data_IF_515493681614
#
_entry.id   IF_515493681614
#
_cell.length_a   1.000
_cell.length_b   1.000
_cell.length_c   1.000
_cell.angle_alpha   90.00
_cell.angle_beta   90.00
_cell.angle_gamma   90.00
#
_symmetry.space_group_name_H-M   'P 1'
#
loop_
_entity.id
_entity.type
_entity.pdbx_description
1 polymer ?
#
# COMPACT_ATOMS: atom_id res chain seq x y z
N UNK A 1 -39.86 19.65 -14.19
CA UNK A 1 -40.97 20.10 -12.78
C UNK A 1 -39.80 20.24 -11.56
N UNK A 2 -39.48 21.44 -10.66
CA UNK A 2 -38.31 21.78 -9.52
C UNK A 2 -39.20 21.18 -8.48
N UNK A 3 -38.50 20.67 -7.70
CA UNK A 3 -38.79 21.19 -5.91
C UNK A 3 -37.31 21.42 -5.50
N UNK A 4 -37.50 22.12 -4.80
CA UNK A 4 -36.32 23.09 -3.74
C UNK A 4 -36.52 22.75 -2.70
N UNK A 5 -35.91 23.20 -1.60
CA UNK A 5 -35.37 23.17 -0.09
C UNK A 5 -35.71 22.33 0.75
N UNK A 6 -35.58 21.83 1.79
CA UNK A 6 -34.76 23.25 2.92
C UNK A 6 -33.34 22.33 3.71
N UNK A 7 -32.60 23.10 4.00
CA UNK A 7 -31.47 23.21 4.82
C UNK A 7 -32.69 23.11 5.95
N UNK A 8 -31.21 22.39 7.15
CA UNK A 8 -31.42 22.62 8.60
C UNK A 8 -30.14 22.88 9.40
N UNK A 9 -29.99 23.55 9.67
CA UNK A 9 -28.77 23.82 10.53
C UNK A 9 -28.53 23.69 11.95
N UNK A 10 -28.48 22.94 12.58
CA UNK A 10 -27.96 22.26 13.90
C UNK A 10 -26.72 22.65 14.66
N UNK A 11 -26.83 23.67 14.88
CA UNK A 11 -25.60 24.46 15.97
C UNK A 11 -25.77 23.75 17.44
N UNK A 12 -24.53 23.17 17.89
CA UNK A 12 -25.05 22.65 19.47
C UNK A 12 -23.44 23.48 20.09
N UNK A 13 -23.54 24.29 20.74
CA UNK A 13 -22.57 24.78 21.41
C UNK A 13 -22.50 24.29 22.71
N UNK A 14 -21.82 23.34 23.37
CA UNK A 14 -21.40 23.52 24.52
C UNK A 14 -20.02 22.81 24.81
N UNK A 15 -19.25 23.33 25.90
CA UNK A 15 -18.33 23.14 26.58
C UNK A 15 -17.48 24.32 26.69
N UNK A 16 -17.08 25.09 28.26
CA UNK A 16 -15.82 26.31 28.80
C UNK A 16 -15.20 25.04 29.47
N UNK A 17 -14.45 25.47 30.52
CA UNK A 17 -13.07 25.08 31.05
C UNK A 17 -11.89 25.85 30.57
N UNK A 18 -10.44 25.63 30.80
CA UNK A 18 -10.26 26.77 32.27
C UNK A 18 -9.32 27.02 31.90
N UNK A 19 -8.75 28.14 32.35
CA UNK A 19 -7.79 29.06 32.47
C UNK A 19 -6.55 28.85 33.32
N UNK A 20 -5.25 27.79 33.38
CA UNK A 20 -4.34 27.83 34.41
C UNK A 20 -2.87 27.18 34.24
N UNK A 21 -2.21 28.46 34.96
CA UNK A 21 -0.66 27.61 35.25
C UNK A 21 0.39 27.44 34.04
N UNK A 22 1.58 28.90 34.06
CA UNK A 22 2.85 28.38 33.74
C UNK A 22 3.53 27.78 34.63
N UNK A 23 4.24 26.84 34.80
CA UNK A 23 5.57 26.66 34.95
C UNK A 23 6.14 25.54 34.77
N UNK A 24 7.92 25.76 34.78
CA UNK A 24 8.55 24.40 34.48
C UNK A 24 9.16 23.99 33.43
N UNK A 25 10.02 24.93 32.94
CA UNK A 25 10.84 24.33 31.98
C UNK A 25 12.16 24.01 32.85
N UNK A 26 12.48 22.68 33.27
CA UNK A 26 13.70 21.75 33.86
C UNK A 26 14.09 21.22 32.98
N UNK A 27 15.83 21.16 31.98
CA UNK A 27 16.19 20.59 31.38
C UNK A 27 17.24 19.43 31.90
N UNK A 28 17.16 18.18 32.10
CA UNK A 28 17.64 17.06 32.21
C UNK A 28 17.93 16.36 30.92
N UNK A 29 18.93 16.45 30.34
CA UNK A 29 20.03 16.10 29.84
C UNK A 29 20.04 15.12 30.42
N UNK A 30 19.81 13.75 29.58
CA UNK A 30 19.69 12.57 30.09
C UNK A 30 19.79 11.27 29.34
N UNK A 31 19.93 11.75 28.03
CA UNK A 31 20.33 9.86 26.85
C UNK A 31 21.30 9.37 27.32
N UNK A 32 21.76 8.25 28.51
CA UNK A 32 22.45 7.42 28.23
C UNK A 32 21.45 5.97 27.79
N UNK A 33 21.13 5.23 26.73
CA UNK A 33 20.41 4.17 26.35
C UNK A 33 21.69 3.38 25.05
N UNK A 34 22.74 2.45 25.52
CA UNK A 34 22.84 1.38 24.78
C UNK A 34 22.10 0.21 25.29
N UNK A 35 20.46 0.28 24.32
CA UNK A 35 19.93 -1.32 24.77
C UNK A 35 19.92 -0.80 23.22
N UNK A 36 19.90 -2.65 22.84
CA UNK A 36 20.32 -2.73 21.52
C UNK A 36 18.81 -3.00 20.59
N UNK A 37 18.64 -1.64 20.27
CA UNK A 37 17.48 -1.35 19.07
C UNK A 37 17.53 -2.73 18.07
N UNK A 38 17.48 -3.17 17.99
CA UNK A 38 16.79 -4.29 16.66
C UNK A 38 15.42 -3.54 16.41
N UNK A 39 15.89 -2.25 15.86
CA UNK A 39 15.22 -1.86 14.44
C UNK A 39 15.64 -2.92 13.34
N UNK A 40 14.98 -3.81 13.01
CA UNK A 40 15.81 -4.65 12.13
C UNK A 40 15.31 -4.05 10.81
N UNK A 41 15.76 -3.30 10.38
CA UNK A 41 16.00 -2.99 8.78
C UNK A 41 15.68 -3.78 8.16
N UNK A 42 14.13 -3.71 7.87
CA UNK A 42 13.81 -4.80 6.91
C UNK A 42 14.44 -5.14 5.96
N UNK A 43 15.39 -6.40 5.88
CA UNK A 43 15.98 -6.69 4.92
C UNK A 43 15.56 -6.01 3.18
N UNK A 44 16.72 -5.14 2.77
CA UNK A 44 16.36 -4.41 1.39
C UNK A 44 16.98 -5.36 0.36
N UNK A 45 15.81 -6.30 0.11
CA UNK A 45 16.40 -6.60 -0.90
C UNK A 45 16.34 -6.46 -2.80
N UNK A 46 17.46 -6.69 -3.60
CA UNK A 46 17.65 -6.38 -4.69
C UNK A 46 17.26 -6.53 -5.93
N UNK A 47 16.79 -7.47 -5.79
CA UNK A 47 15.68 -8.11 -6.95
C UNK A 47 14.15 -9.02 -6.40
N UNK A 48 13.67 -9.23 -6.94
CA UNK A 48 12.25 -10.37 -6.65
C UNK A 48 13.01 -11.72 -6.29
N UNK A 49 14.30 -12.03 -7.35
CA UNK A 49 14.64 -13.32 -7.07
C UNK A 49 15.03 -13.45 -5.97
N UNK A 50 16.10 -12.63 -5.17
CA UNK A 50 16.48 -12.95 -3.59
C UNK A 50 15.31 -12.80 -2.72
N UNK A 51 14.43 -11.45 -2.88
CA UNK A 51 13.15 -12.34 -1.97
C UNK A 51 12.80 -13.23 -1.59
N UNK A 52 13.05 -13.80 -0.33
CA UNK A 52 12.25 -15.75 -0.16
C UNK A 52 10.67 -15.18 -0.10
N UNK A 53 10.53 -16.81 -0.92
CA UNK A 53 8.80 -16.26 -0.32
C UNK A 53 8.76 -17.33 1.24
N UNK A 54 7.71 -16.98 1.91
CA UNK A 54 8.00 -17.68 3.46
C UNK A 54 6.81 -18.72 3.12
N UNK A 55 6.97 -20.01 4.02
CA UNK A 55 6.36 -21.40 3.89
C UNK A 55 5.59 -21.13 4.41
N UNK A 56 4.91 -20.24 4.95
CA UNK A 56 3.34 -19.68 5.87
C UNK A 56 2.80 -18.60 5.07
N UNK A 57 3.28 -18.42 3.99
CA UNK A 57 2.53 -17.11 3.20
C UNK A 57 1.02 -17.79 3.07
N UNK A 58 0.07 -17.15 3.43
CA UNK A 58 -1.39 -16.88 3.26
C UNK A 58 -1.66 -16.31 2.01
N UNK A 59 -0.83 -15.33 1.56
CA UNK A 59 -1.29 -14.57 0.59
C UNK A 59 -1.54 -14.59 -0.33
N UNK A 60 -2.70 -14.99 -1.46
CA UNK A 60 -3.43 -15.42 -2.41
C UNK A 60 -3.70 -14.22 -3.24
N UNK A 61 -4.32 -14.48 -4.55
CA UNK A 61 -4.99 -13.29 -5.39
C UNK A 61 -6.35 -13.11 -4.84
N UNK A 62 -6.84 -14.00 -4.60
CA UNK A 62 -8.54 -13.36 -3.70
C UNK A 62 -8.10 -13.02 -1.95
N UNK A 63 -7.39 -13.25 -1.52
CA UNK A 63 -7.40 -12.51 0.11
C UNK A 63 -6.45 -11.09 -0.02
N UNK A 64 -5.42 -10.95 -1.09
CA UNK A 64 -4.63 -9.69 -1.43
C UNK A 64 -4.29 -9.13 -2.34
N UNK A 65 -3.66 -10.28 -3.36
CA UNK A 65 -3.30 -9.51 -4.99
C UNK A 65 -4.41 -9.04 -5.60
N UNK A 66 -5.36 -9.93 -5.79
CA UNK A 66 -6.56 -8.63 -6.55
C UNK A 66 -6.72 -7.38 -6.06
N UNK A 67 -7.36 -7.92 -4.61
CA UNK A 67 -7.80 -6.27 -3.84
C UNK A 67 -6.81 -4.92 -4.09
N UNK A 68 -5.21 -5.85 -4.18
CA UNK A 68 -4.40 -4.55 -3.89
C UNK A 68 -3.83 -4.16 -5.38
N UNK A 69 -4.46 -4.75 -6.22
CA UNK A 69 -3.90 -4.45 -7.73
C UNK A 69 -5.22 -3.87 -8.40
N UNK A 70 -6.37 -4.29 -7.92
CA UNK A 70 -7.68 -3.36 -8.19
C UNK A 70 -7.69 -1.98 -7.72
N UNK A 71 -6.56 -1.22 -6.42
CA UNK A 71 -6.83 -0.40 -5.91
C UNK A 71 -5.66 0.55 -6.26
N UNK A 72 -4.44 0.10 -6.36
CA UNK A 72 -2.70 0.54 -7.11
C UNK A 72 -3.04 1.01 -8.42
N UNK A 73 -3.80 0.02 -8.73
CA UNK A 73 -3.07 -0.86 -10.21
C UNK A 73 -4.00 -0.45 -11.66
N UNK A 74 -5.38 -0.94 -11.39
CA UNK A 74 -5.92 -0.90 -12.62
C UNK A 74 -6.34 0.32 -12.99
N UNK A 75 -6.09 1.67 -12.28
CA UNK A 75 -6.59 2.82 -12.73
C UNK A 75 -6.42 3.68 -13.87
N UNK A 76 -4.58 3.20 -14.05
CA UNK A 76 -3.84 3.33 -14.86
C UNK A 76 -3.51 1.99 -15.77
N UNK A 77 -3.69 1.07 -15.67
CA UNK A 77 -3.12 -0.51 -15.78
C UNK A 77 -4.01 -1.13 -16.27
N UNK A 78 -5.68 -1.08 -16.43
CA UNK A 78 -6.65 -1.49 -16.78
C UNK A 78 -7.06 -1.84 -18.44
N UNK A 79 -6.84 -3.24 -19.03
CA UNK A 79 -7.59 -3.15 -20.61
C UNK A 79 -8.36 -1.99 -21.28
N UNK A 80 -9.61 -1.96 -20.19
CA UNK A 80 -10.72 -0.77 -20.84
C UNK A 80 -10.16 0.58 -20.93
N UNK A 81 -9.06 0.58 -20.12
CA UNK A 81 -8.77 2.09 -20.71
C UNK A 81 -8.20 2.78 -21.81
N UNK A 82 -8.50 3.35 -22.87
CA UNK A 82 -7.83 3.93 -23.97
C UNK A 82 -6.72 4.70 -23.73
N UNK A 83 -5.80 5.07 -24.30
CA UNK A 83 -4.44 5.99 -24.05
C UNK A 83 -4.71 7.16 -23.34
N UNK A 84 -5.13 7.99 -23.55
CA UNK A 84 -5.63 8.95 -22.75
C UNK A 84 -5.84 9.22 -21.49
N UNK A 85 -5.95 8.24 -21.31
CA UNK A 85 -6.68 7.97 -19.93
C UNK A 85 -5.91 6.70 -18.57
N UNK A 86 -5.11 6.52 -19.13
CA UNK A 86 -3.89 5.51 -18.81
C UNK A 86 -2.93 6.48 -17.50
N UNK A 87 -3.08 7.44 -17.96
CA UNK A 87 -1.52 8.23 -17.38
C UNK A 87 -0.48 8.33 -17.49
N UNK A 88 0.05 8.09 -18.50
CA UNK A 88 1.30 7.65 -19.45
C UNK A 88 1.82 6.43 -18.89
N UNK A 89 0.64 5.32 -18.69
CA UNK A 89 1.05 3.87 -18.71
C UNK A 89 0.75 3.33 -19.99
N UNK A 90 1.43 2.14 -20.36
CA UNK A 90 1.98 1.48 -21.67
C UNK A 90 -0.03 1.01 -22.16
N UNK A 91 -0.36 1.26 -23.54
CA UNK A 91 -1.33 0.68 -23.86
C UNK A 91 -0.74 -0.95 -23.67
N UNK A 92 -1.40 -2.03 -23.68
CA UNK A 92 -1.18 -3.19 -23.78
C UNK A 92 -0.15 -3.88 -22.65
N UNK A 93 -0.21 -3.07 -21.39
CA UNK A 93 0.44 -3.27 -20.08
C UNK A 93 -0.60 -3.19 -19.02
N UNK A 94 -1.63 -4.60 -19.28
CA UNK A 94 -2.27 -4.56 -18.63
C UNK A 94 -2.63 -5.49 -17.08
N UNK A 95 -3.46 -5.13 -16.09
CA UNK A 95 -2.98 -5.77 -14.71
C UNK A 95 -4.38 -6.40 -14.39
N UNK A 96 -5.38 -6.50 -15.03
CA UNK A 96 -6.59 -7.52 -14.64
C UNK A 96 -6.91 -8.69 -14.21
N UNK A 97 -5.90 -9.43 -14.35
CA UNK A 97 -5.95 -10.83 -13.91
C UNK A 97 -4.49 -11.20 -13.46
N UNK A 98 -4.39 -12.20 -13.10
CA UNK A 98 -3.02 -12.73 -11.96
C UNK A 98 -1.86 -13.41 -13.01
N UNK A 99 -2.58 -13.77 -14.10
CA UNK A 99 -1.73 -14.41 -15.44
C UNK A 99 -0.88 -12.94 -15.88
N UNK A 100 -1.12 -12.15 -16.15
CA UNK A 100 -1.03 -10.60 -16.54
C UNK A 100 0.22 -10.07 -15.51
N UNK A 101 -0.43 -10.11 -13.95
CA UNK A 101 0.69 -9.69 -12.98
C UNK A 101 1.97 -10.60 -13.10
N UNK A 102 1.67 -12.52 -13.22
CA UNK A 102 2.94 -13.50 -13.16
C UNK A 102 4.03 -12.92 -14.14
N UNK A 103 3.04 -12.49 -15.65
CA UNK A 103 4.22 -12.39 -16.72
C UNK A 103 4.90 -10.90 -15.95
N UNK A 104 4.47 -10.25 -15.52
CA UNK A 104 5.45 -8.77 -15.36
C UNK A 104 5.81 -8.69 -13.94
N UNK A 105 5.73 -10.01 -12.71
CA UNK A 105 5.75 -9.46 -11.29
C UNK A 105 7.28 -9.50 -11.16
N UNK A 106 8.56 -9.31 -11.77
CA UNK A 106 9.80 -8.72 -11.45
C UNK A 106 9.58 -7.12 -11.96
N UNK A 107 8.78 -6.69 -12.53
CA UNK A 107 8.68 -5.14 -12.95
C UNK A 107 7.86 -4.59 -11.89
N UNK A 108 6.73 -5.15 -11.80
CA UNK A 108 5.92 -4.47 -10.61
C UNK A 108 6.88 -4.40 -9.21
N UNK A 109 7.43 -5.37 -8.74
CA UNK A 109 7.86 -5.31 -7.69
C UNK A 109 9.16 -4.49 -7.62
N UNK A 110 10.16 -4.06 -9.25
CA UNK A 110 10.87 -3.02 -9.07
C UNK A 110 10.20 -1.48 -8.92
N UNK A 111 8.57 -1.62 -8.97
CA UNK A 111 8.08 -0.13 -9.17
C UNK A 111 7.73 -0.05 -8.15
N UNK A 112 6.67 -1.05 -7.32
CA UNK A 112 5.68 -0.96 -6.20
C UNK A 112 5.74 -1.91 -5.05
N UNK A 113 6.18 -2.50 -4.72
CA UNK A 113 6.63 -3.64 -4.06
C UNK A 113 7.96 -3.33 -2.74
N UNK A 114 7.68 -3.99 -1.94
CA UNK A 114 9.08 -4.15 -0.63
C UNK A 114 9.38 -2.29 -0.32
N UNK A 115 10.48 -1.98 -0.51
CA UNK A 115 11.24 -0.73 -0.41
C UNK A 115 11.11 0.38 -2.02
N UNK A 116 10.34 -0.60 -2.94
CA UNK A 116 9.77 0.77 -4.11
C UNK A 116 8.98 1.17 -4.03
N UNK A 117 8.90 2.35 -4.56
CA UNK A 117 7.99 3.40 -4.58
C UNK A 117 7.36 4.44 -5.51
N UNK A 118 7.68 4.05 -6.60
CA UNK A 118 8.02 4.48 -7.72
C UNK A 118 6.16 4.87 -8.65
N UNK A 119 5.96 3.51 -8.00
CA UNK A 119 4.00 3.62 -8.50
C UNK A 119 3.23 3.56 -7.63
N UNK A 120 1.93 3.77 -7.39
CA UNK A 120 1.37 4.86 -8.79
C UNK A 120 1.77 5.82 -8.28
N UNK A 121 1.60 6.82 -9.53
CA UNK A 121 1.99 8.14 -9.27
C UNK A 121 2.14 9.07 -8.76
N UNK A 122 0.38 9.05 -8.07
CA UNK A 122 -0.47 9.34 -7.23
C UNK A 122 -0.03 9.62 -5.96
N UNK A 123 0.84 8.09 -5.54
CA UNK A 123 1.69 8.05 -4.38
C UNK A 123 1.53 6.49 -3.98
N UNK A 124 2.58 5.60 -3.63
CA UNK A 124 2.70 4.73 -3.06
C UNK A 124 1.81 4.09 -2.06
N UNK A 125 1.42 2.79 -2.19
CA UNK A 125 0.78 2.06 -1.17
C UNK A 125 1.65 2.04 0.09
N UNK A 126 0.70 1.83 1.12
CA UNK A 126 1.33 1.45 2.52
C UNK A 126 2.56 0.58 2.99
N UNK A 127 3.18 0.95 4.14
CA UNK A 127 4.79 0.45 3.57
C UNK A 127 4.48 -1.79 3.90
N UNK A 128 3.52 -2.00 4.79
CA UNK A 128 2.86 -3.30 4.99
C UNK A 128 2.60 -3.42 3.93
N UNK A 129 1.39 -3.47 3.15
CA UNK A 129 0.62 -3.68 2.08
C UNK A 129 2.11 -4.00 0.75
N UNK A 130 3.25 -3.00 0.76
CA UNK A 130 4.64 -3.58 -0.18
C UNK A 130 4.99 -4.55 -0.34
N UNK A 131 4.69 -4.45 1.10
CA UNK A 131 5.87 -5.71 1.94
C UNK A 131 5.36 -6.86 1.56
N UNK A 132 3.83 -6.82 1.91
CA UNK A 132 2.67 -8.10 1.40
C UNK A 132 2.91 -8.45 -0.41
N UNK A 133 2.79 -7.51 -0.86
CA UNK A 133 3.06 -7.36 -2.31
C UNK A 133 4.22 -8.06 -3.09
N UNK A 134 5.59 -8.08 -2.26
CA UNK A 134 6.93 -8.19 -2.58
C UNK A 134 6.52 -9.27 -2.24
N UNK A 135 6.28 -10.09 -0.97
CA UNK A 135 6.15 -11.43 -0.36
C UNK A 135 5.30 -12.62 -1.60
N UNK A 136 4.25 -11.67 -2.05
CA UNK A 136 3.31 -12.55 -2.33
C UNK A 136 3.53 -12.58 -4.12
N UNK A 137 4.27 -11.87 -4.44
CA UNK A 137 4.91 -11.87 -5.84
C UNK A 137 6.27 -12.74 -5.54
N UNK A 138 6.98 -13.30 -4.90
CA UNK A 138 8.07 -14.04 -4.53
C UNK A 138 7.66 -14.97 -4.52
N UNK A 139 6.36 -15.75 -3.54
CA UNK A 139 5.91 -16.75 -3.82
C UNK A 139 5.16 -17.34 -5.07
N UNK A 140 5.29 -16.36 -6.46
CA UNK A 140 5.00 -16.41 -7.66
C UNK A 140 3.47 -15.98 -8.26
N UNK A 141 2.72 -15.67 -7.07
CA UNK A 141 1.46 -14.67 -6.78
C UNK A 141 0.20 -15.78 -6.82
N UNK A 142 0.03 -16.88 -5.87
CA UNK A 142 -0.76 -17.65 -5.96
C UNK A 142 -2.20 -17.28 -6.35
N UNK A 143 -2.83 -18.26 -6.75
CA UNK A 143 -4.00 -17.64 -6.41
C UNK A 143 -4.57 -18.90 -5.39
N UNK A 144 -6.15 -18.86 -4.80
CA UNK A 144 -6.23 -20.08 -4.13
C UNK A 144 -6.65 -21.80 -4.97
N UNK A 145 -6.39 -21.21 -5.90
CA UNK A 145 -6.65 -22.70 -6.82
C UNK A 145 -5.25 -23.39 -6.72
N UNK A 146 -4.28 -22.23 -6.82
CA UNK A 146 -3.02 -22.87 -7.04
C UNK A 146 -2.66 -23.47 -5.28
N UNK A 147 -2.77 -23.23 -4.15
CA UNK A 147 -2.85 -23.52 -2.91
C UNK A 147 -3.67 -24.91 -2.59
N UNK A 148 -4.69 -25.60 -3.59
CA UNK A 148 -5.96 -26.45 -3.57
C UNK A 148 -4.91 -27.99 -4.31
N UNK A 149 -3.95 -27.88 -4.57
CA UNK A 149 -3.21 -29.04 -5.31
C UNK A 149 -1.79 -29.33 -4.76
#
# INVERSE_FOLDING_TARGET
MRCAAELVIAALLVAGCDAGDADAADSDDGSSSDEGSTTGDAPMWTSLDERPCPPDSWLTWESFGGPFVLDYCTSCHGSGLPDGMRQMAPVGLDFDDVEDVRAHAGRIWARAADHNMTMPPAGAAPQDERTWLGEWLACGAPTEADRAE
#
